data_IF_751657604589
#
_entry.id   IF_751657604589
#
_cell.length_a   1.000
_cell.length_b   1.000
_cell.length_c   1.000
_cell.angle_alpha   90.00
_cell.angle_beta   90.00
_cell.angle_gamma   90.00
#
_symmetry.space_group_name_H-M   'P 1'
#
loop_
_entity.id
_entity.type
_entity.pdbx_description
1 polymer ?
#
# COMPACT_ATOMS: atom_id res chain seq x y z
N UNK A 1 2.01 4.06 22.46
CA UNK A 1 1.04 2.93 21.09
C UNK A 1 1.47 2.53 19.69
N UNK A 2 2.04 3.83 18.84
CA UNK A 2 2.31 3.77 17.53
C UNK A 2 2.97 3.10 17.02
N UNK A 3 4.44 2.59 17.33
CA UNK A 3 5.57 1.68 16.33
C UNK A 3 4.42 0.21 16.04
N UNK A 4 3.82 -0.19 16.89
CA UNK A 4 3.06 -1.84 17.02
C UNK A 4 2.36 -1.42 15.52
N UNK A 5 1.04 -0.53 15.83
CA UNK A 5 0.21 -0.43 14.61
C UNK A 5 0.61 -0.13 13.56
N UNK A 6 1.86 1.16 13.53
CA UNK A 6 2.81 1.11 11.83
C UNK A 6 3.22 -0.21 11.55
N UNK A 7 3.81 -0.74 12.24
CA UNK A 7 4.34 -2.04 11.85
C UNK A 7 3.12 -2.88 11.32
N UNK A 8 2.02 -3.12 12.14
CA UNK A 8 1.08 -4.10 11.35
C UNK A 8 0.41 -3.60 10.11
N UNK A 9 0.35 -2.48 10.29
CA UNK A 9 -0.55 -2.04 8.72
C UNK A 9 -0.05 -1.69 8.31
N UNK A 10 2.05 -1.52 7.88
CA UNK A 10 2.42 -1.94 7.01
C UNK A 10 2.48 -3.41 6.46
N UNK A 11 2.72 -4.24 7.00
CA UNK A 11 2.84 -5.40 7.12
C UNK A 11 1.62 -5.77 6.36
N UNK A 12 0.36 -5.04 6.66
CA UNK A 12 -0.85 -5.39 5.86
C UNK A 12 -0.71 -5.15 4.88
N UNK A 13 -0.25 -3.87 4.55
CA UNK A 13 0.09 -3.54 3.13
C UNK A 13 0.86 -4.26 2.16
N UNK A 14 1.69 -4.86 2.59
CA UNK A 14 2.73 -5.83 2.23
C UNK A 14 2.15 -7.50 1.66
N UNK A 15 1.26 -7.25 2.74
CA UNK A 15 0.23 -8.78 2.33
C UNK A 15 -0.66 -8.72 0.91
N UNK A 16 -1.42 -7.56 1.24
CA UNK A 16 -2.56 -7.43 -0.06
C UNK A 16 -1.72 -6.73 -1.06
N UNK A 17 -0.61 -6.46 -1.09
CA UNK A 17 0.39 -5.56 -2.32
C UNK A 17 0.76 -6.64 -3.42
N UNK A 18 1.20 -7.81 -2.43
CA UNK A 18 1.23 -8.84 -2.82
C UNK A 18 0.63 -9.82 -3.94
N UNK A 19 -0.44 -9.78 -3.12
CA UNK A 19 -1.94 -10.68 -3.65
C UNK A 19 -2.36 -9.79 -5.18
N UNK A 20 -2.84 -8.57 -4.95
CA UNK A 20 -2.80 -7.66 -5.96
C UNK A 20 -1.57 -7.77 -7.30
N UNK A 21 -0.74 -7.84 -7.06
CA UNK A 21 0.50 -8.16 -7.68
C UNK A 21 0.50 -9.32 -8.21
N UNK A 22 0.54 -10.55 -7.93
CA UNK A 22 0.46 -11.80 -8.04
C UNK A 22 -0.78 -11.96 -9.27
N UNK A 23 -2.04 -11.68 -8.43
CA UNK A 23 -3.16 -11.67 -9.85
C UNK A 23 -2.92 -11.00 -11.09
N UNK A 24 -2.28 -9.91 -10.88
CA UNK A 24 -2.36 -9.04 -11.88
C UNK A 24 -1.24 -9.78 -13.00
N UNK A 25 0.24 -10.96 -12.12
CA UNK A 25 0.77 -11.29 -13.09
C UNK A 25 -0.03 -12.81 -13.73
N UNK A 26 -0.82 -13.26 -13.42
CA UNK A 26 -1.70 -13.96 -13.75
C UNK A 26 -2.77 -13.72 -14.65
N UNK A 27 -3.17 -12.67 -14.80
CA UNK A 27 -3.97 -11.77 -15.73
C UNK A 27 -3.45 -11.71 -16.95
N UNK A 28 -1.90 -11.05 -16.51
CA UNK A 28 -1.14 -10.82 -18.23
C UNK A 28 -1.30 -11.97 -19.18
N UNK A 29 -1.06 -13.70 -18.58
CA UNK A 29 -1.43 -14.43 -19.59
C UNK A 29 -3.09 -14.72 -19.65
N UNK A 30 -3.93 -14.59 -18.52
CA UNK A 30 -5.46 -14.88 -18.88
C UNK A 30 -6.34 -13.96 -18.58
N UNK A 31 -6.56 -12.62 -19.85
CA UNK A 31 -7.15 -11.27 -19.31
C UNK A 31 -8.75 -11.92 -18.63
N UNK A 32 -9.08 -12.68 -19.45
CA UNK A 32 -10.45 -12.80 -19.59
C UNK A 32 -10.78 -13.16 -18.73
N UNK A 33 -10.34 -13.96 -17.02
CA UNK A 33 -10.19 -15.18 -16.58
C UNK A 33 -11.39 -14.35 -15.01
N UNK A 34 -12.29 -13.82 -15.09
CA UNK A 34 -13.49 -13.55 -14.43
C UNK A 34 -13.31 -13.63 -12.68
N UNK A 35 -12.41 -14.69 -12.44
CA UNK A 35 -11.96 -15.12 -10.96
C UNK A 35 -10.84 -14.51 -10.32
N UNK A 36 -10.11 -14.75 -11.39
CA UNK A 36 -8.40 -13.40 -11.33
C UNK A 36 -8.83 -12.08 -11.25
N UNK A 37 -9.50 -11.66 -12.05
CA UNK A 37 -10.04 -10.23 -11.90
C UNK A 37 -10.64 -9.90 -11.02
N UNK A 38 -11.86 -10.67 -10.18
CA UNK A 38 -12.46 -10.43 -9.42
C UNK A 38 -11.40 -10.62 -7.82
N UNK A 39 -10.47 -11.40 -7.72
CA UNK A 39 -9.49 -11.64 -6.94
C UNK A 39 -8.73 -10.11 -6.82
N UNK A 40 -8.12 -9.95 -8.15
CA UNK A 40 -7.47 -8.82 -8.02
C UNK A 40 -7.61 -7.43 -7.54
N UNK A 41 -9.34 -7.46 -7.83
CA UNK A 41 -10.12 -6.12 -7.62
C UNK A 41 -10.32 -6.01 -6.34
N UNK A 42 -10.36 -7.18 -5.32
CA UNK A 42 -10.11 -7.28 -3.93
C UNK A 42 -9.61 -7.01 -3.03
N UNK A 43 -8.10 -7.29 -3.58
CA UNK A 43 -7.07 -7.13 -3.10
C UNK A 43 -6.50 -5.82 -2.93
N UNK A 44 -6.85 -5.15 -4.87
CA UNK A 44 -6.25 -3.93 -4.91
C UNK A 44 -7.32 -2.55 -4.16
N UNK A 45 -8.65 -3.18 -3.64
CA UNK A 45 -9.33 -2.49 -2.99
C UNK A 45 -8.53 -2.59 -2.06
N UNK A 46 -8.43 -3.57 -0.84
CA UNK A 46 -7.91 -3.67 0.51
C UNK A 46 -6.46 -2.74 0.54
N UNK A 47 -5.75 -2.88 -0.58
CA UNK A 47 -4.13 -2.49 -0.88
C UNK A 47 -4.68 -0.60 -0.67
N UNK A 48 -5.60 0.14 -1.65
CA UNK A 48 -5.64 1.54 -1.37
C UNK A 48 -6.41 2.04 -0.30
N UNK A 49 -7.08 1.25 0.36
CA UNK A 49 -7.50 1.78 1.90
C UNK A 49 -6.31 1.82 3.10
N UNK A 50 -5.67 0.47 3.00
CA UNK A 50 -4.95 0.67 3.52
C UNK A 50 -3.82 1.88 4.06
N UNK A 51 -2.89 1.76 2.06
CA UNK A 51 -2.20 3.07 1.78
C UNK A 51 -2.79 4.23 2.53
N UNK A 52 -4.45 4.54 2.52
CA UNK A 52 -4.83 5.72 2.43
C UNK A 52 -4.88 5.54 4.50
N UNK A 53 -5.28 5.09 4.66
CA UNK A 53 -4.93 4.42 6.27
C UNK A 53 -3.59 5.19 7.16
N UNK A 54 -3.04 4.58 6.48
CA UNK A 54 -1.20 5.17 6.61
C UNK A 54 -0.98 6.07 6.63
N UNK A 55 -1.36 6.95 5.55
CA UNK A 55 -1.44 7.90 5.03
C UNK A 55 -1.79 9.03 5.50
N UNK A 56 -2.48 8.94 6.05
CA UNK A 56 -3.14 9.67 7.22
C UNK A 56 -2.88 9.99 8.57
N UNK A 57 -2.45 8.95 9.15
CA UNK A 57 -1.85 8.63 10.58
C UNK A 57 -0.21 8.45 10.47
N UNK A 58 0.55 8.15 9.69
CA UNK A 58 1.91 8.09 9.28
C UNK A 58 2.73 8.67 8.28
N UNK A 59 1.63 9.02 7.48
CA UNK A 59 2.40 10.10 6.47
C UNK A 59 2.09 9.13 5.05
N UNK A 60 2.84 9.87 3.79
CA UNK A 60 2.38 8.81 2.45
C UNK A 60 3.39 8.15 2.23
N UNK A 61 2.99 6.73 2.06
CA UNK A 61 4.32 5.85 1.71
C UNK A 61 4.31 5.75 -0.24
N UNK A 62 3.28 6.56 -0.83
CA UNK A 62 3.50 6.46 -2.09
C UNK A 62 3.50 7.75 -2.87
N UNK A 63 3.53 8.27 -3.51
CA UNK A 63 3.12 9.78 -4.16
C UNK A 63 1.66 9.84 -4.12
N UNK A 64 0.89 8.79 -5.04
CA UNK A 64 -0.86 9.25 -4.71
C UNK A 64 -1.08 9.61 -3.22
N UNK A 65 -0.40 8.85 -3.01
CA UNK A 65 -0.89 9.66 -1.15
C UNK A 65 -0.14 10.80 -0.62
N UNK A 66 0.63 11.74 -1.20
CA UNK A 66 1.47 12.66 -1.32
C UNK A 66 0.44 13.54 -1.08
N UNK A 67 -0.47 14.44 -0.21
CA UNK A 67 -1.13 15.50 -0.05
C UNK A 67 -0.25 17.03 0.43
N UNK A 68 -1.21 17.55 -0.28
CA UNK A 68 -0.32 19.11 -0.44
C UNK A 68 -1.00 19.69 1.22
N UNK A 69 0.10 18.97 2.07
CA UNK A 69 0.34 19.84 3.65
C UNK A 69 1.44 21.16 3.63
N UNK A 70 1.52 21.75 4.30
CA UNK A 70 2.15 23.08 4.48
C UNK A 70 3.77 22.40 4.47
N UNK A 71 3.80 21.23 4.06
CA UNK A 71 5.38 20.49 4.15
C UNK A 71 5.67 19.58 3.51
N UNK A 72 6.46 19.45 2.48
CA UNK A 72 6.36 17.80 1.10
C UNK A 72 6.77 17.13 2.42
N UNK A 73 6.00 16.21 2.98
CA UNK A 73 6.35 14.91 3.32
C UNK A 73 6.90 13.44 3.01
N UNK A 74 6.64 13.62 1.78
CA UNK A 74 7.11 12.47 0.95
C UNK A 74 8.35 12.80 1.43
N UNK A 75 9.67 13.86 1.10
CA UNK A 75 10.37 13.85 1.09
C UNK A 75 11.42 14.30 2.59
N UNK A 76 10.78 14.81 3.34
CA UNK A 76 11.01 14.89 4.76
C UNK A 76 10.39 14.02 6.42
N UNK A 77 9.95 12.95 5.50
CA UNK A 77 9.48 12.12 6.97
C UNK A 77 10.57 10.94 6.82
N UNK A 78 11.10 9.61 7.58
CA UNK A 78 11.74 8.95 7.15
C UNK A 78 11.41 7.85 6.47
N UNK A 79 12.09 7.32 5.41
CA UNK A 79 11.15 6.13 4.80
C UNK A 79 11.28 4.82 5.41
N UNK A 80 10.26 3.49 5.52
CA UNK A 80 10.54 2.66 5.73
C UNK A 80 11.32 1.81 5.84
N UNK A 81 12.61 2.09 4.84
CA UNK A 81 13.08 1.22 4.35
C UNK A 81 14.48 2.07 4.65
N UNK A 82 14.72 2.84 5.31
CA UNK A 82 15.99 3.76 5.87
C UNK A 82 16.71 2.82 6.81
N UNK A 83 15.71 2.47 7.89
CA UNK A 83 16.30 1.52 9.17
C UNK A 83 16.37 2.61 10.31
N UNK A 84 16.13 2.08 11.48
CA UNK A 84 16.42 3.15 12.37
C UNK A 84 17.95 3.01 12.54
N UNK A 85 18.88 4.17 12.06
CA UNK A 85 20.04 4.24 12.04
C UNK A 85 20.89 4.39 13.76
#
# INVERSE_FOLDING_TARGET
MSKMEKKNLLFYIDAVSFAALDASLYLDTHPDDAEALEFFHHFNKARQQALHEYSVRFGPLTLNEASHSDTWKWATQPWPWEGDC
#
